data_IF_684623076815
#
_entry.id   IF_684623076815
#
_cell.length_a   1.000
_cell.length_b   1.000
_cell.length_c   1.000
_cell.angle_alpha   90.00
_cell.angle_beta   90.00
_cell.angle_gamma   90.00
#
_symmetry.space_group_name_H-M   'P 1'
#
loop_
_entity.id
_entity.type
_entity.pdbx_description
1 polymer ?
#
# COMPACT_ATOMS: atom_id res chain seq x y z
N UNK A 1 -8.96 -18.97 -14.08
CA UNK A 1 -8.51 -17.95 -15.04
C UNK A 1 -9.35 -16.77 -14.29
N UNK A 2 -8.17 -15.98 -13.85
CA UNK A 2 -8.62 -14.55 -13.24
C UNK A 2 -9.97 -13.72 -13.99
N UNK A 3 -10.66 -13.26 -13.87
CA UNK A 3 -11.78 -12.59 -14.02
C UNK A 3 -11.26 -11.11 -14.73
N UNK A 4 -11.12 -10.95 -15.95
CA UNK A 4 -10.78 -9.75 -16.60
C UNK A 4 -11.04 -8.37 -16.15
N UNK A 5 -12.19 -8.68 -15.66
CA UNK A 5 -13.48 -7.33 -14.90
C UNK A 5 -12.69 -6.84 -13.69
N UNK A 6 -12.46 -8.15 -12.88
CA UNK A 6 -11.59 -8.02 -11.53
C UNK A 6 -10.40 -6.93 -11.28
N UNK A 7 -9.42 -7.67 -13.02
CA UNK A 7 -8.16 -6.83 -12.52
C UNK A 7 -8.68 -5.45 -13.28
N UNK A 8 -9.14 -5.34 -14.15
CA UNK A 8 -9.14 -3.72 -14.18
C UNK A 8 -10.10 -2.65 -13.29
N UNK A 9 -10.91 -3.26 -12.50
CA UNK A 9 -11.26 -2.78 -10.92
C UNK A 9 -10.14 -2.51 -10.18
N UNK A 10 -9.12 -3.93 -10.13
CA UNK A 10 -8.38 -3.38 -8.97
C UNK A 10 -7.03 -2.35 -9.79
N UNK A 11 -7.03 -2.24 -11.55
CA UNK A 11 -5.88 -1.14 -12.11
C UNK A 11 -6.62 -0.25 -11.58
N UNK A 12 -7.76 0.44 -11.51
CA UNK A 12 -8.57 1.70 -11.35
C UNK A 12 -8.10 2.00 -9.81
N UNK A 13 -8.16 1.15 -8.64
CA UNK A 13 -7.98 1.09 -7.65
C UNK A 13 -6.26 1.43 -7.46
N UNK A 14 -5.84 0.77 -8.21
CA UNK A 14 -3.97 1.45 -7.97
C UNK A 14 -3.91 2.81 -8.16
N UNK A 15 -4.78 2.88 -9.38
CA UNK A 15 -4.05 4.17 -9.85
C UNK A 15 -4.39 5.51 -9.23
N UNK A 16 -6.32 5.18 -8.67
CA UNK A 16 -7.04 6.53 -8.10
C UNK A 16 -6.81 6.43 -6.61
N UNK A 17 -6.52 5.11 -5.86
CA UNK A 17 -6.74 5.23 -4.24
C UNK A 17 -5.43 4.88 -3.89
N UNK A 18 -4.65 3.97 -4.51
CA UNK A 18 -3.33 3.17 -3.55
C UNK A 18 -2.30 4.47 -4.17
N UNK A 19 -2.45 4.89 -4.71
CA UNK A 19 -1.20 5.70 -5.37
C UNK A 19 -0.99 6.91 -4.16
N UNK A 20 -2.41 7.55 -4.00
CA UNK A 20 -2.24 8.70 -3.25
C UNK A 20 -1.87 8.19 -1.64
N UNK A 21 -2.88 7.31 -1.26
CA UNK A 21 -2.33 6.36 0.11
C UNK A 21 -0.78 6.08 0.11
N UNK A 22 -0.14 5.75 -0.77
CA UNK A 22 1.29 5.02 -0.68
C UNK A 22 1.54 6.66 -0.90
N UNK A 23 1.37 7.81 -1.39
CA UNK A 23 2.39 8.55 -1.56
C UNK A 23 2.64 9.91 0.33
N UNK A 24 1.23 9.64 0.55
CA UNK A 24 1.03 9.74 2.31
C UNK A 24 1.53 9.00 3.08
N UNK A 25 1.39 8.30 2.97
CA UNK A 25 2.38 7.03 4.04
C UNK A 25 3.97 7.07 3.92
N UNK A 26 4.20 6.76 2.70
CA UNK A 26 5.67 7.22 2.50
C UNK A 26 6.42 8.42 2.65
N UNK A 27 5.53 9.66 2.90
CA UNK A 27 6.38 11.19 3.34
C UNK A 27 6.35 11.17 4.94
N UNK A 28 5.36 10.16 5.54
CA UNK A 28 5.03 9.87 7.28
C UNK A 28 6.38 8.92 7.18
N UNK A 29 6.00 7.96 6.47
CA UNK A 29 7.25 6.61 6.83
C UNK A 29 8.87 6.75 7.33
N UNK A 30 9.20 8.32 6.39
CA UNK A 30 10.33 8.59 6.31
C UNK A 30 10.82 9.77 7.00
N UNK A 31 9.79 10.21 8.20
CA UNK A 31 9.72 10.75 9.44
C UNK A 31 10.08 10.26 10.65
N UNK A 32 9.23 8.70 10.35
CA UNK A 32 8.81 8.36 11.68
C UNK A 32 9.59 7.03 11.76
N UNK A 33 10.84 7.10 10.15
CA UNK A 33 11.70 5.91 10.41
C UNK A 33 12.91 6.87 11.02
N UNK A 34 12.82 7.53 10.90
CA UNK A 34 14.14 8.65 11.39
C UNK A 34 14.16 8.81 12.11
N UNK A 35 12.63 8.55 13.18
CA UNK A 35 12.46 8.75 14.97
C UNK A 35 12.65 7.73 15.61
N UNK A 36 12.62 6.58 14.82
CA UNK A 36 12.39 5.16 15.53
C UNK A 36 13.41 4.85 15.85
N UNK A 37 14.95 5.13 15.77
CA UNK A 37 15.96 5.28 15.89
C UNK A 37 16.23 5.33 17.09
N UNK A 38 15.54 6.51 17.84
CA UNK A 38 15.94 7.14 18.54
C UNK A 38 14.58 6.89 19.92
N UNK A 39 13.07 6.52 19.21
CA UNK A 39 11.72 5.90 19.94
C UNK A 39 11.82 4.51 19.47
N UNK A 40 11.67 4.00 20.38
CA UNK A 40 11.53 2.53 20.00
C UNK A 40 10.18 2.11 19.79
N UNK A 41 9.23 2.40 20.43
CA UNK A 41 7.52 2.34 20.32
C UNK A 41 7.51 3.34 19.00
N UNK A 42 8.09 3.80 18.37
CA UNK A 42 7.78 4.51 16.43
C UNK A 42 8.10 3.66 15.41
N UNK A 43 8.41 2.53 16.11
CA UNK A 43 8.66 1.39 15.21
C UNK A 43 7.45 0.87 14.96
N UNK A 44 5.92 0.42 15.55
CA UNK A 44 5.48 0.00 15.22
C UNK A 44 4.39 1.11 14.44
N UNK A 45 4.54 2.31 14.37
CA UNK A 45 3.77 3.18 13.32
C UNK A 45 4.73 3.30 12.46
N UNK A 46 6.12 2.95 12.01
CA UNK A 46 7.00 3.23 10.58
C UNK A 46 6.30 1.89 9.74
N UNK A 47 6.18 0.93 10.79
CA UNK A 47 5.97 -0.35 10.09
C UNK A 47 4.19 -0.83 9.27
N UNK A 48 3.32 0.22 10.25
CA UNK A 48 2.15 0.15 9.63
C UNK A 48 2.36 1.24 8.32
N UNK A 49 3.24 2.13 8.44
CA UNK A 49 2.96 3.71 7.08
C UNK A 49 3.58 2.88 6.35
N UNK A 50 4.73 1.61 6.65
CA UNK A 50 5.38 0.62 5.27
C UNK A 50 4.06 -0.09 4.63
N UNK A 51 3.35 -0.82 5.69
CA UNK A 51 2.60 -1.73 4.89
C UNK A 51 1.82 -0.91 4.55
N UNK A 52 1.11 0.66 4.23
CA UNK A 52 0.54 1.36 3.53
C UNK A 52 1.19 1.79 1.68
N UNK A 53 2.41 1.93 2.54
CA UNK A 53 3.22 2.24 1.33
C UNK A 53 3.76 1.19 0.19
N UNK A 54 3.32 -0.47 0.71
CA UNK A 54 3.03 -1.36 0.41
C UNK A 54 1.77 -1.31 -0.26
N UNK A 55 0.65 -0.80 -0.01
CA UNK A 55 -0.53 -1.44 -0.54
C UNK A 55 -0.51 -1.41 -2.08
N UNK A 56 0.12 -0.46 -3.40
CA UNK A 56 0.09 -0.67 -4.60
C UNK A 56 0.09 -1.67 -4.87
N UNK A 57 1.38 -2.38 -4.52
CA UNK A 57 2.15 -4.10 -4.68
C UNK A 57 0.95 -5.04 -4.43
N UNK A 58 0.33 -4.92 -3.22
CA UNK A 58 -1.01 -5.49 -3.04
C UNK A 58 -1.56 -5.62 -4.20
N UNK A 59 -2.21 -3.94 -4.63
CA UNK A 59 -3.51 -3.66 -5.78
C UNK A 59 -2.63 -4.88 -6.87
N UNK A 60 -1.41 -4.40 -7.15
CA UNK A 60 -0.71 -5.06 -8.41
C UNK A 60 -0.85 -6.80 -8.25
N UNK A 61 -0.93 -7.54 -7.14
CA UNK A 61 -1.15 -8.63 -6.84
C UNK A 61 -2.36 -9.23 -7.14
N UNK A 62 -3.51 -8.45 -6.67
CA UNK A 62 -4.74 -8.46 -7.13
C UNK A 62 -4.93 -8.65 -8.41
N UNK A 63 -4.25 -7.42 -9.00
CA UNK A 63 -4.76 -7.08 -10.64
C UNK A 63 -4.27 -8.56 -11.16
N UNK A 64 -3.34 -9.02 -11.25
CA UNK A 64 -2.67 -10.12 -11.43
C UNK A 64 -3.21 -11.82 -11.46
N UNK A 65 -3.87 -11.51 -9.87
CA UNK A 65 -4.53 -12.94 -10.20
C UNK A 65 -5.87 -12.90 -10.38
N UNK A 66 -5.91 -11.69 -10.78
CA UNK A 66 -8.16 -11.48 -11.36
C UNK A 66 -8.96 -11.77 -9.96
N UNK A 67 -8.49 -11.81 -8.68
CA UNK A 67 -8.98 -12.04 -7.27
C UNK A 67 -10.32 -11.45 -7.25
N UNK A 68 -11.41 -12.26 -6.78
CA UNK A 68 -12.71 -11.25 -6.77
C UNK A 68 -12.15 -10.66 -5.69
N UNK A 69 -13.17 -8.80 -5.46
CA UNK A 69 -13.04 -7.84 -4.23
C UNK A 69 -13.13 -8.83 -3.07
N UNK A 70 -12.21 -8.39 -1.95
CA UNK A 70 -13.21 -8.47 -1.13
C UNK A 70 -13.94 -8.04 -0.66
#
# INVERSE_FOLDING_TARGET
MGNIVYSIIWLIILIFLSFFVAAFCAGFYILFHCLSVCIPPLQGLADLLLQGVQFPHYCAEKMMSGGPIP
#
